data_IF_333713040456
#
_entry.id   IF_333713040456
#
_cell.length_a   1.000
_cell.length_b   1.000
_cell.length_c   1.000
_cell.angle_alpha   90.00
_cell.angle_beta   90.00
_cell.angle_gamma   90.00
#
_symmetry.space_group_name_H-M   'P 1'
#
loop_
_entity.id
_entity.type
_entity.pdbx_description
1 polymer ?
#
# COMPACT_ATOMS: atom_id res chain seq x y z
N UNK A 1 -14.56 -4.60 31.62
CA UNK A 1 -14.66 -3.14 31.92
C UNK A 1 -16.38 -2.54 30.90
N UNK A 2 -16.76 -2.32 30.96
CA UNK A 2 -18.09 -2.17 30.29
C UNK A 2 -17.98 -0.38 29.36
N UNK A 3 -16.59 0.31 30.06
CA UNK A 3 -16.77 1.67 28.82
C UNK A 3 -15.10 1.51 29.24
N UNK A 4 -14.80 2.72 28.20
CA UNK A 4 -13.50 3.11 27.91
C UNK A 4 -13.49 4.52 27.38
N UNK A 5 -12.76 5.37 27.91
CA UNK A 5 -12.52 6.87 27.19
C UNK A 5 -11.60 6.92 27.02
N UNK A 6 -11.12 7.72 25.77
CA UNK A 6 -9.82 8.05 25.43
C UNK A 6 -9.70 9.02 24.37
N UNK A 7 -9.15 10.18 24.92
CA UNK A 7 -9.01 11.24 24.17
C UNK A 7 -7.74 11.41 23.08
N UNK A 8 -8.09 11.77 21.79
CA UNK A 8 -7.30 11.65 21.23
C UNK A 8 -7.14 12.73 19.76
N UNK A 9 -5.98 13.05 19.37
CA UNK A 9 -6.33 14.20 17.70
C UNK A 9 -6.70 13.35 16.99
N UNK A 10 -7.09 13.48 16.08
CA UNK A 10 -7.61 13.19 14.80
C UNK A 10 -5.97 13.19 13.91
N UNK A 11 -5.77 13.27 13.78
CA UNK A 11 -4.66 13.25 12.60
C UNK A 11 -4.57 13.06 11.23
N UNK A 12 -5.65 13.75 11.12
CA UNK A 12 -6.60 14.27 9.69
C UNK A 12 -7.16 15.20 9.36
N UNK A 13 -7.75 15.14 8.57
CA UNK A 13 -8.58 16.79 8.38
C UNK A 13 -10.18 16.70 8.48
N UNK A 14 -10.81 15.61 8.41
CA UNK A 14 -12.29 15.33 8.84
C UNK A 14 -12.91 16.14 9.66
N UNK A 15 -12.37 16.48 11.04
CA UNK A 15 -13.10 17.35 11.60
C UNK A 15 -13.05 18.63 11.30
N UNK A 16 -12.07 19.22 11.05
CA UNK A 16 -11.71 20.38 10.25
C UNK A 16 -12.38 20.59 9.02
N UNK A 17 -12.61 19.93 8.35
CA UNK A 17 -13.35 20.06 7.15
C UNK A 17 -14.64 19.83 7.37
N UNK A 18 -15.18 19.35 8.17
CA UNK A 18 -16.64 19.40 8.41
C UNK A 18 -16.90 20.64 9.43
N UNK A 19 -15.99 21.27 10.08
CA UNK A 19 -16.40 22.50 10.77
C UNK A 19 -16.62 22.17 12.49
N UNK A 20 -15.92 20.95 12.74
CA UNK A 20 -16.05 20.07 14.18
C UNK A 20 -15.03 20.39 15.12
N UNK A 21 -15.44 20.20 16.20
CA UNK A 21 -14.59 20.53 17.23
C UNK A 21 -13.81 18.97 17.80
N UNK A 22 -14.73 18.21 18.36
CA UNK A 22 -14.81 17.18 18.43
C UNK A 22 -15.91 15.95 17.56
N UNK A 23 -15.22 14.84 17.69
CA UNK A 23 -15.88 14.01 17.03
C UNK A 23 -15.91 12.38 17.94
N UNK A 24 -16.74 12.04 17.86
CA UNK A 24 -17.52 10.39 18.38
C UNK A 24 -17.06 8.98 17.43
N UNK A 25 -15.83 8.76 17.29
CA UNK A 25 -15.74 7.48 15.97
C UNK A 25 -16.76 6.64 16.75
N UNK A 26 -17.55 6.04 15.39
CA UNK A 26 -18.36 5.14 15.30
C UNK A 26 -18.23 3.50 15.75
N UNK A 27 -16.74 3.45 15.26
CA UNK A 27 -15.81 2.22 14.54
C UNK A 27 -14.59 2.51 14.30
N UNK A 28 -14.05 1.34 14.56
CA UNK A 28 -12.05 1.53 13.77
C UNK A 28 -12.38 1.09 12.42
N UNK A 29 -11.68 1.52 11.52
CA UNK A 29 -10.98 1.23 10.18
C UNK A 29 -10.08 -0.39 10.48
N UNK A 30 -10.83 -1.41 9.78
CA UNK A 30 -9.89 -2.52 9.51
C UNK A 30 -8.63 -2.38 9.13
N UNK A 31 -7.73 -3.00 9.36
CA UNK A 31 -6.33 -2.75 9.37
C UNK A 31 -5.68 -4.32 8.80
N UNK A 32 -5.03 -4.06 7.36
CA UNK A 32 -4.48 -5.02 6.96
C UNK A 32 -3.18 -4.47 6.43
N UNK A 33 -2.30 -5.45 6.83
CA UNK A 33 -0.84 -5.36 6.24
C UNK A 33 -0.52 -6.14 4.98
N UNK A 34 0.20 -6.10 4.24
CA UNK A 34 0.55 -7.41 3.20
C UNK A 34 2.55 -7.44 2.93
N UNK A 35 3.42 -7.99 2.98
CA UNK A 35 4.44 -7.74 2.50
C UNK A 35 4.58 -8.64 1.16
N UNK A 36 4.57 -7.97 -0.10
CA UNK A 36 5.16 -8.36 -1.13
C UNK A 36 6.17 -8.63 -1.49
N UNK A 37 6.51 -9.98 -1.99
CA UNK A 37 8.26 -10.18 -2.35
C UNK A 37 8.02 -10.61 -4.01
N UNK A 38 8.89 -9.55 -4.78
CA UNK A 38 8.90 -10.03 -6.40
C UNK A 38 10.18 -10.83 -6.67
N UNK A 39 10.20 -11.59 -7.50
CA UNK A 39 11.72 -12.44 -8.16
C UNK A 39 11.77 -11.88 -9.72
N UNK A 40 12.77 -11.87 -9.63
CA UNK A 40 13.05 -11.88 -11.42
C UNK A 40 14.73 -12.12 -11.72
N UNK A 41 15.16 -11.92 -12.53
CA UNK A 41 16.34 -11.93 -12.75
C UNK A 41 17.50 -10.66 -13.07
N UNK A 42 18.83 -10.99 -12.31
CA UNK A 42 19.41 -9.94 -12.77
C UNK A 42 20.44 -10.25 -13.57
N UNK A 43 20.56 -9.36 -14.93
CA UNK A 43 21.44 -8.86 -15.56
C UNK A 43 22.13 -7.26 -16.23
N UNK A 44 22.99 -7.30 -16.39
CA UNK A 44 23.58 -5.88 -16.71
C UNK A 44 22.50 -5.33 -17.98
N UNK A 45 22.65 -4.45 -17.60
CA UNK A 45 21.06 -3.39 -18.43
C UNK A 45 21.17 -2.66 -20.21
N UNK A 46 23.12 -3.28 -19.87
CA UNK A 46 22.90 -2.75 -21.51
C UNK A 46 23.04 -3.97 -22.50
N UNK A 47 23.38 -5.14 -22.37
CA UNK A 47 23.61 -6.21 -23.43
C UNK A 47 22.11 -6.99 -23.21
N UNK A 48 21.36 -6.75 -22.44
CA UNK A 48 20.21 -7.70 -21.95
C UNK A 48 19.62 -7.05 -22.66
N UNK A 49 18.62 -7.62 -24.10
CA UNK A 49 17.36 -7.21 -24.41
C UNK A 49 16.51 -7.03 -23.44
N UNK A 50 15.35 -6.24 -24.55
CA UNK A 50 14.12 -5.61 -23.30
C UNK A 50 13.00 -6.83 -23.49
N UNK A 51 12.88 -7.67 -24.76
CA UNK A 51 12.40 -8.73 -24.64
C UNK A 51 12.49 -10.29 -23.66
N UNK A 52 12.08 -10.96 -23.17
CA UNK A 52 12.74 -11.83 -22.23
C UNK A 52 13.01 -11.38 -20.78
N UNK A 53 12.95 -9.92 -20.54
CA UNK A 53 13.48 -9.20 -19.17
C UNK A 53 12.62 -9.86 -17.97
N UNK A 54 13.40 -10.14 -16.91
CA UNK A 54 12.26 -10.48 -15.89
C UNK A 54 12.62 -9.39 -14.81
N UNK A 55 12.13 -8.52 -14.87
CA UNK A 55 12.52 -7.08 -14.05
C UNK A 55 11.33 -6.95 -12.98
N UNK A 56 11.99 -7.30 -11.70
CA UNK A 56 11.24 -7.53 -10.47
C UNK A 56 10.22 -5.96 -9.98
N UNK A 57 11.60 -4.61 -10.48
CA UNK A 57 11.37 -3.50 -9.64
C UNK A 57 10.00 -3.37 -11.18
N UNK A 58 9.66 -3.30 -12.32
CA UNK A 58 8.88 -2.97 -13.08
C UNK A 58 7.46 -3.92 -12.56
N UNK A 59 8.02 -4.90 -12.26
CA UNK A 59 6.70 -5.84 -12.14
C UNK A 59 5.65 -5.60 -10.81
N UNK A 60 6.84 -4.66 -9.46
CA UNK A 60 6.46 -3.83 -8.44
C UNK A 60 5.79 -2.77 -8.92
N UNK A 61 6.21 -1.82 -9.57
CA UNK A 61 5.71 -0.72 -10.18
C UNK A 61 4.32 -0.95 -10.57
N UNK A 62 4.20 -1.65 -11.68
CA UNK A 62 2.34 -1.98 -11.90
C UNK A 62 1.82 -2.19 -10.74
N UNK A 63 2.30 -3.62 -9.78
CA UNK A 63 1.18 -3.62 -8.63
C UNK A 63 1.01 -2.17 -7.89
N UNK A 64 1.73 -1.66 -7.85
CA UNK A 64 1.64 -0.66 -6.88
C UNK A 64 1.06 0.51 -7.26
N UNK A 65 1.01 0.67 -8.53
CA UNK A 65 -0.30 1.51 -9.49
C UNK A 65 -1.44 0.80 -9.37
N UNK A 66 -1.92 -0.68 -9.13
CA UNK A 66 -3.02 -1.26 -9.11
C UNK A 66 -3.54 -0.72 -7.84
N UNK A 67 -2.72 -0.96 -6.53
CA UNK A 67 -3.33 -0.75 -5.44
C UNK A 67 -3.60 0.77 -5.01
N UNK A 68 -3.01 1.58 -5.55
CA UNK A 68 -2.95 2.98 -5.51
C UNK A 68 -5.03 3.23 -6.40
N UNK A 69 -4.78 2.07 -7.13
CA UNK A 69 -6.49 2.46 -7.77
C UNK A 69 -7.34 1.62 -7.16
N UNK A 70 -6.92 0.52 -6.10
CA UNK A 70 -8.20 0.24 -5.54
C UNK A 70 -9.11 0.84 -4.85
N UNK A 71 -9.09 1.91 -4.01
CA UNK A 71 -9.85 2.53 -3.60
C UNK A 71 -11.32 3.22 -4.40
N UNK A 72 -10.81 3.36 -5.66
CA UNK A 72 -11.55 3.79 -6.41
C UNK A 72 -12.35 2.72 -7.01
N UNK A 73 -11.86 1.48 -6.82
CA UNK A 73 -12.64 0.03 -7.43
C UNK A 73 -13.51 -0.18 -6.58
N UNK A 74 -13.17 -0.43 -5.67
CA UNK A 74 -13.96 -1.16 -4.17
C UNK A 74 -14.84 0.00 -3.55
N UNK A 75 -14.42 1.20 -3.90
CA UNK A 75 -15.07 2.11 -3.34
C UNK A 75 -15.45 2.27 -1.86
N UNK A 76 -16.58 2.94 -0.91
CA UNK A 76 -16.48 3.03 0.56
C UNK A 76 -15.66 3.97 0.84
N UNK A 77 -15.05 3.45 2.14
CA UNK A 77 -14.16 4.13 2.84
C UNK A 77 -12.28 4.06 3.03
N UNK A 78 -12.11 2.96 1.97
CA UNK A 78 -11.12 2.30 1.77
C UNK A 78 -9.79 3.45 1.41
N UNK A 79 -9.25 3.18 2.14
CA UNK A 79 -7.35 3.53 1.77
C UNK A 79 -6.50 2.75 1.22
N UNK A 80 -5.50 2.50 0.44
CA UNK A 80 -4.62 2.14 0.64
C UNK A 80 -2.81 3.07 0.27
N UNK A 81 -2.29 2.25 0.63
CA UNK A 81 -1.07 3.23 0.57
C UNK A 81 0.42 1.48 0.84
N UNK A 82 1.32 2.21 -0.41
CA UNK A 82 2.63 1.20 -0.08
C UNK A 82 3.25 2.64 0.05
N UNK A 83 3.93 2.01 1.46
CA UNK A 83 4.96 2.91 2.27
C UNK A 83 6.45 2.83 2.21
N UNK A 84 6.59 1.43 2.00
CA UNK A 84 8.14 0.71 2.18
C UNK A 84 8.29 0.46 0.71
N UNK A 85 9.36 0.12 0.00
CA UNK A 85 10.26 -0.55 -0.55
C UNK A 85 11.70 -0.93 -0.84
N UNK A 86 11.99 -1.85 -1.00
CA UNK A 86 13.18 -2.24 -0.97
C UNK A 86 13.84 -3.15 -2.44
N UNK A 87 14.62 -2.66 -3.12
CA UNK A 87 14.90 -3.17 -4.56
C UNK A 87 16.23 -3.60 -4.43
N UNK A 88 16.66 -5.12 -4.83
CA UNK A 88 17.96 -5.52 -4.97
C UNK A 88 18.40 -5.91 -6.39
N UNK A 89 19.34 -5.83 -6.81
CA UNK A 89 20.65 -4.79 -5.97
C UNK A 89 20.55 -3.45 -5.67
N UNK A 90 19.53 -2.79 -6.32
CA UNK A 90 19.85 -1.21 -6.18
C UNK A 90 20.79 -0.87 -6.92
N UNK A 91 21.00 -1.51 -7.95
CA UNK A 91 22.54 -0.89 -8.91
C UNK A 91 21.69 -0.04 -9.78
N UNK A 92 22.42 1.05 -10.78
CA UNK A 92 21.81 1.47 -11.40
C UNK A 92 22.27 0.54 -12.87
N UNK A 93 22.96 0.13 -13.12
CA UNK A 93 23.31 -1.08 -14.02
C UNK A 93 22.92 -2.43 -14.32
N UNK A 94 22.32 -3.04 -12.97
CA UNK A 94 21.84 -3.74 -12.86
C UNK A 94 20.06 -4.24 -13.04
N UNK A 95 19.63 -4.93 -13.77
CA UNK A 95 18.54 -5.24 -13.54
C UNK A 95 18.12 -6.02 -12.32
N UNK A 96 17.04 -5.27 -11.60
CA UNK A 96 16.57 -5.67 -10.30
C UNK A 96 16.06 -7.52 -10.11
N UNK A 97 16.42 -8.15 -9.21
CA UNK A 97 15.58 -9.36 -9.37
C UNK A 97 15.30 -9.73 -7.77
N UNK A 98 15.16 -8.89 -7.08
CA UNK A 98 13.58 -8.95 -5.82
C UNK A 98 13.76 -7.37 -5.06
N UNK A 99 12.26 -7.52 -4.94
CA UNK A 99 11.33 -6.35 -4.65
C UNK A 99 10.94 -6.79 -3.49
N UNK A 100 10.82 -6.01 -2.52
CA UNK A 100 10.31 -6.32 -1.20
C UNK A 100 9.44 -5.13 -1.47
N UNK A 101 7.68 -4.87 -1.29
CA UNK A 101 6.82 -3.60 -0.87
C UNK A 101 5.90 -4.07 0.51
N UNK A 102 5.53 -2.96 0.60
CA UNK A 102 4.37 -3.15 2.08
C UNK A 102 3.51 -2.76 1.58
N UNK A 103 2.21 -2.98 1.41
CA UNK A 103 0.56 -2.44 1.35
C UNK A 103 0.21 -2.38 2.42
N UNK A 104 -0.25 -1.34 3.13
CA UNK A 104 -1.27 -0.84 4.20
C UNK A 104 -3.07 -0.82 3.55
N UNK A 105 -3.78 -1.48 3.80
CA UNK A 105 -5.38 -1.35 3.26
C UNK A 105 -5.93 -0.91 4.72
N UNK A 106 -7.37 0.07 5.07
CA UNK A 106 -7.68 0.54 5.48
C UNK A 106 -9.33 0.45 5.06
N UNK A 107 -10.00 0.23 5.76
CA UNK A 107 -11.66 -0.54 5.58
C UNK A 107 -12.17 0.28 6.83
N UNK A 108 -13.74 0.44 6.58
CA UNK A 108 -14.77 0.33 7.39
C UNK A 108 -15.67 -1.35 7.16
N UNK A 109 -14.89 -1.85 6.03
CA UNK A 109 -15.50 -3.11 5.22
C UNK A 109 -14.69 -3.88 5.63
N UNK A 110 -14.56 -5.13 6.25
CA UNK A 110 -13.33 -5.93 6.19
C UNK A 110 -12.98 -6.77 5.23
N UNK A 111 -14.50 -6.81 4.34
CA UNK A 111 -14.66 -7.59 2.99
C UNK A 111 -13.99 -7.11 1.86
N UNK A 112 -14.13 -5.44 1.95
CA UNK A 112 -13.48 -5.34 0.91
C UNK A 112 -12.36 -5.39 0.89
N UNK A 113 -11.39 -5.20 2.40
CA UNK A 113 -10.50 -5.33 2.71
C UNK A 113 -9.50 -6.48 2.15
N UNK A 114 -10.67 -7.74 2.73
CA UNK A 114 -9.80 -9.02 2.27
C UNK A 114 -9.85 -9.21 0.74
N UNK A 115 -10.78 -8.56 -0.31
CA UNK A 115 -10.59 -8.41 -1.21
C UNK A 115 -9.72 -8.03 -2.64
N UNK A 116 -8.74 -7.10 -1.77
CA UNK A 116 -7.73 -6.47 -2.25
C UNK A 116 -6.75 -6.99 -2.38
#
# INVERSE_FOLDING_TARGET
MHCYYEFHSEQGPMLERQNKRIGAPKGILCLHWYDIYLTGEANQVGPTPMDGRHDALVAAAEMILKVRELPGRMGGNMVATVGEIQNHPNSRNIIPDRVHFTVDIRSWDDDLALKS
#
